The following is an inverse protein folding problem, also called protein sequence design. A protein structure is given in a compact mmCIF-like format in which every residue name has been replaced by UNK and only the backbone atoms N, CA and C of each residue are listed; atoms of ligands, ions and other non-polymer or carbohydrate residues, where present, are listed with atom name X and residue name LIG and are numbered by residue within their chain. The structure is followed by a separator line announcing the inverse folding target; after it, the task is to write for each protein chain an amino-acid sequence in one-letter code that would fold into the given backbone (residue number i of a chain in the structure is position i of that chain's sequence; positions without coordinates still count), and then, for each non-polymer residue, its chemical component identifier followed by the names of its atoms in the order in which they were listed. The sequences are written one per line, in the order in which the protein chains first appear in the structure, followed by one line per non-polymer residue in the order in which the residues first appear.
data_IF_324523724139
#
_entry.id   IF_324523724139
#
_cell.length_a   1.000
_cell.length_b   1.000
_cell.length_c   1.000
_cell.angle_alpha   90.00
_cell.angle_beta   90.00
_cell.angle_gamma   90.00
#
_symmetry.space_group_name_H-M   'P 1'
#
loop_
_entity.id
_entity.type
_entity.pdbx_description
1 polymer ?
#
# COMPACT_ATOMS: atom_id res chain seq x y z
N UNK A 1 33.89 -34.62 32.00
CA UNK A 1 32.22 -34.77 31.41
C UNK A 1 31.14 -34.31 32.15
N UNK A 2 30.82 -33.17 32.24
CA UNK A 2 30.24 -31.81 33.01
C UNK A 2 28.79 -32.49 31.81
N UNK A 3 27.66 -32.03 32.78
CA UNK A 3 26.46 -32.40 32.42
C UNK A 3 25.71 -31.46 31.65
N UNK A 4 25.27 -31.78 30.61
CA UNK A 4 24.65 -30.97 29.54
C UNK A 4 23.08 -30.13 30.49
N UNK A 5 22.50 -28.99 30.38
CA UNK A 5 21.47 -28.77 30.83
C UNK A 5 21.13 -28.97 29.50
N UNK A 6 19.57 -29.19 30.63
CA UNK A 6 17.89 -29.42 30.23
C UNK A 6 17.53 -28.54 29.09
N UNK A 7 16.80 -28.19 28.08
CA UNK A 7 15.27 -27.96 27.64
C UNK A 7 15.70 -26.68 26.65
N UNK A 8 16.49 -26.72 25.87
CA UNK A 8 16.05 -26.17 24.08
C UNK A 8 15.94 -26.89 23.37
N UNK A 9 14.27 -26.95 23.12
CA UNK A 9 13.52 -26.98 21.85
C UNK A 9 14.34 -26.71 20.94
N UNK A 10 14.94 -27.40 19.88
CA UNK A 10 15.90 -27.04 18.63
C UNK A 10 14.81 -26.03 18.05
N UNK A 11 14.87 -24.95 17.53
CA UNK A 11 14.57 -23.96 16.43
C UNK A 11 14.44 -24.44 15.60
N UNK A 12 13.27 -24.40 14.80
CA UNK A 12 12.69 -25.21 13.35
C UNK A 12 13.53 -24.57 12.42
N UNK A 13 14.55 -25.38 12.04
CA UNK A 13 15.35 -24.90 10.39
C UNK A 13 14.66 -25.23 9.64
N UNK A 14 14.29 -23.81 8.27
CA UNK A 14 14.03 -24.23 7.35
C UNK A 14 15.18 -24.17 6.60
N UNK A 15 14.65 -25.44 5.76
CA UNK A 15 16.22 -25.85 4.49
C UNK A 15 16.01 -24.37 3.15
N UNK A 16 16.99 -24.58 3.18
CA UNK A 16 17.19 -23.43 1.89
C UNK A 16 16.09 -23.57 0.50
N UNK A 17 16.20 -24.60 -0.72
CA UNK A 17 15.23 -25.38 -1.03
C UNK A 17 13.81 -24.61 -0.81
N UNK A 18 13.43 -24.33 0.49
CA UNK A 18 11.80 -24.30 0.79
C UNK A 18 12.00 -23.11 1.06
N UNK A 19 13.05 -21.99 1.39
CA UNK A 19 13.40 -20.41 1.57
C UNK A 19 13.21 -19.88 0.27
N UNK A 20 13.91 -20.60 -0.42
CA UNK A 20 13.66 -19.92 -1.99
C UNK A 20 12.56 -20.19 -2.64
N UNK A 21 11.96 -21.04 -2.46
CA UNK A 21 10.76 -21.38 -3.28
C UNK A 21 9.50 -20.19 -2.38
N UNK A 22 9.74 -20.21 -1.25
CA UNK A 22 8.59 -19.41 -0.47
C UNK A 22 8.66 -17.94 -0.67
N UNK A 23 10.04 -17.28 -0.55
CA UNK A 23 10.55 -16.19 -0.50
C UNK A 23 10.08 -16.15 -2.23
N UNK A 24 10.08 -16.89 -3.07
CA UNK A 24 9.69 -16.76 -4.80
C UNK A 24 8.54 -16.02 -5.37
N UNK A 25 7.66 -16.33 -4.18
CA UNK A 25 5.86 -16.30 -4.04
C UNK A 25 5.73 -15.05 -4.27
N UNK A 26 6.67 -13.72 -4.08
CA UNK A 26 6.88 -12.10 -4.49
C UNK A 26 6.55 -12.37 -5.95
N UNK A 27 6.58 -13.11 -6.54
CA UNK A 27 6.49 -12.99 -7.94
C UNK A 27 4.65 -13.06 -8.23
N UNK A 28 3.99 -13.77 -7.10
CA UNK A 28 2.82 -13.33 -7.52
C UNK A 28 1.96 -11.88 -7.73
N UNK A 29 2.57 -11.25 -6.56
CA UNK A 29 2.30 -9.80 -6.75
C UNK A 29 3.53 -8.79 -8.09
N UNK A 30 3.91 -9.42 -8.30
CA UNK A 30 4.83 -8.57 -9.55
C UNK A 30 4.76 -8.86 -10.58
N UNK A 31 3.69 -10.30 -10.85
CA UNK A 31 3.82 -10.71 -11.90
C UNK A 31 2.55 -10.34 -12.54
N UNK A 32 1.41 -10.97 -11.39
CA UNK A 32 -0.25 -11.21 -11.94
C UNK A 32 -0.98 -10.07 -10.85
N UNK A 33 -0.69 -9.77 -9.78
CA UNK A 33 -1.16 -8.98 -8.40
C UNK A 33 -1.15 -7.65 -9.03
N UNK A 34 -0.25 -6.92 -9.43
CA UNK A 34 0.22 -5.53 -9.35
C UNK A 34 -0.88 -5.23 -10.85
N UNK A 35 -0.75 -6.10 -12.05
CA UNK A 35 -1.56 -6.03 -13.22
C UNK A 35 -3.22 -6.31 -12.72
N UNK A 36 -2.93 -6.84 -11.75
CA UNK A 36 -5.12 -6.88 -11.37
C UNK A 36 -5.26 -6.03 -10.67
N UNK A 37 -4.66 -5.22 -9.81
CA UNK A 37 -4.37 -4.13 -9.22
C UNK A 37 -5.06 -2.82 -10.04
N UNK A 38 -3.73 -3.11 -10.72
CA UNK A 38 -3.79 -1.68 -11.73
C UNK A 38 -5.46 -1.98 -12.56
N UNK A 39 -5.94 -3.05 -13.01
CA UNK A 39 -6.93 -2.78 -13.47
C UNK A 39 -7.98 -2.51 -12.86
N UNK A 40 -8.12 -3.12 -11.21
CA UNK A 40 -9.56 -2.29 -10.50
C UNK A 40 -9.58 -0.86 -10.21
N UNK A 41 -8.01 -0.25 -10.29
CA UNK A 41 -7.91 1.26 -9.80
C UNK A 41 -8.42 1.71 -11.01
N UNK A 42 -7.86 0.90 -12.29
CA UNK A 42 -8.48 2.16 -14.01
C UNK A 42 -9.81 2.36 -13.77
N UNK A 43 -10.44 1.17 -13.16
CA UNK A 43 -11.92 1.12 -13.17
C UNK A 43 -12.77 1.70 -12.35
N UNK A 44 -12.34 1.83 -11.26
CA UNK A 44 -12.32 2.49 -10.10
C UNK A 44 -12.01 4.10 -10.54
N UNK A 45 -10.83 4.46 -10.72
CA UNK A 45 -10.87 5.29 -11.54
C UNK A 45 -11.88 6.32 -12.53
N UNK A 46 -12.01 5.55 -13.67
CA UNK A 46 -13.01 5.48 -14.17
C UNK A 46 -14.59 6.06 -13.95
N UNK A 47 -14.48 5.62 -13.16
CA UNK A 47 -15.99 5.27 -12.56
C UNK A 47 -16.46 6.93 -11.73
N UNK A 48 -15.13 7.31 -11.11
CA UNK A 48 -15.48 8.65 -10.31
C UNK A 48 -14.82 9.97 -11.67
N UNK A 49 -14.26 10.15 -12.37
CA UNK A 49 -13.60 10.97 -13.24
C UNK A 49 -14.56 10.79 -14.46
N UNK A 50 -15.19 9.76 -14.94
CA UNK A 50 -15.37 10.16 -16.62
C UNK A 50 -16.65 11.01 -16.84
N UNK A 51 -17.57 11.54 -15.60
CA UNK A 51 -18.57 11.95 -16.08
C UNK A 51 -17.95 13.90 -16.05
N UNK A 52 -16.89 14.11 -15.65
CA UNK A 52 -15.91 15.67 -15.47
C UNK A 52 -15.28 15.86 -17.09
N UNK A 53 -15.72 16.98 -17.24
CA UNK A 53 -15.51 17.55 -18.39
C UNK A 53 -13.79 18.15 -18.29
N UNK A 54 -13.09 17.63 -19.77
CA UNK A 54 -11.82 18.31 -19.76
C UNK A 54 -11.26 19.73 -19.50
N UNK A 55 -12.61 20.48 -19.53
CA UNK A 55 -12.80 22.45 -19.25
C UNK A 55 -12.84 22.60 -18.38
N UNK A 56 -13.25 21.45 -17.29
CA UNK A 56 -14.30 21.55 -16.21
C UNK A 56 -12.92 22.13 -15.31
N UNK A 57 -13.10 23.16 -14.21
CA UNK A 57 -11.90 23.17 -13.16
C UNK A 57 -12.11 22.89 -12.05
N UNK A 58 -11.35 21.93 -11.35
CA UNK A 58 -11.46 21.60 -10.34
C UNK A 58 -10.87 22.48 -9.55
N UNK A 59 -10.95 22.64 -7.82
CA UNK A 59 -10.21 22.51 -6.94
C UNK A 59 -9.19 21.87 -6.56
N UNK A 60 -8.55 21.93 -5.43
CA UNK A 60 -7.87 21.19 -4.26
C UNK A 60 -8.67 19.90 -4.12
N UNK A 61 -9.75 21.14 -3.21
CA UNK A 61 -10.66 19.99 -2.46
C UNK A 61 -11.49 18.81 -3.44
N UNK A 62 -11.86 19.44 -4.71
CA UNK A 62 -12.50 18.56 -5.29
C UNK A 62 -11.49 17.14 -6.03
N UNK A 63 -10.63 17.88 -5.92
CA UNK A 63 -9.18 16.52 -6.62
C UNK A 63 -8.48 15.62 -4.83
N UNK A 64 -8.87 15.68 -4.42
CA UNK A 64 -8.98 15.01 -2.91
C UNK A 64 -9.91 14.90 -2.83
N UNK A 65 -11.39 14.96 -2.62
CA UNK A 65 -12.41 14.38 -2.81
C UNK A 65 -12.74 12.90 -3.74
N UNK A 66 -12.24 13.29 -5.34
CA UNK A 66 -11.97 12.25 -5.95
C UNK A 66 -10.95 11.05 -5.97
N UNK A 67 -9.74 11.75 -5.53
CA UNK A 67 -9.10 10.43 -5.00
C UNK A 67 -9.25 9.68 -3.45
N UNK A 68 -10.39 10.24 -2.68
CA UNK A 68 -10.73 9.65 -1.22
C UNK A 68 -11.85 8.49 -1.75
N UNK A 69 -12.63 8.98 -2.60
CA UNK A 69 -13.82 8.23 -3.28
C UNK A 69 -13.00 6.95 -4.33
N UNK A 70 -12.23 7.44 -4.74
CA UNK A 70 -11.87 6.13 -5.03
C UNK A 70 -10.74 5.20 -4.17
N UNK A 71 -10.17 5.40 -2.86
CA UNK A 71 -9.59 5.31 -2.28
C UNK A 71 -10.76 3.91 -1.60
N UNK A 72 -12.04 4.86 -0.72
CA UNK A 72 -12.69 4.33 -0.64
C UNK A 72 -13.30 3.06 -1.40
N UNK A 73 -13.46 2.89 -3.00
CA UNK A 73 -14.01 2.00 -3.71
C UNK A 73 -13.12 0.99 -3.49
N UNK A 74 -11.84 1.10 -3.31
CA UNK A 74 -10.56 -0.03 -3.21
C UNK A 74 -10.13 -0.69 -2.25
N UNK A 75 -10.33 0.14 -1.09
CA UNK A 75 -9.88 -0.63 0.39
C UNK A 75 -11.94 -1.07 1.38
N UNK A 76 -13.25 -0.43 0.84
CA UNK A 76 -14.03 -0.60 1.38
C UNK A 76 -14.57 -1.38 0.46
N UNK A 77 -15.08 -2.06 0.84
CA UNK A 77 -16.75 -3.35 0.28
C UNK A 77 -17.87 -3.11 0.77
N UNK A 78 -18.88 -3.29 0.29
CA UNK A 78 -20.12 -3.11 1.12
C UNK A 78 -20.81 -4.72 1.55
N UNK A 79 -19.60 -5.68 0.37
CA UNK A 79 -20.03 -7.20 1.00
C UNK A 79 -19.37 -7.70 2.12
N UNK A 80 -18.39 -6.90 3.12
CA UNK A 80 -17.68 -7.50 3.93
C UNK A 80 -18.03 -6.37 4.99
N UNK A 81 -19.37 -5.86 5.41
CA UNK A 81 -19.64 -4.97 6.57
C UNK A 81 -19.68 -5.33 7.49
N UNK A 82 -19.07 -6.87 7.89
CA UNK A 82 -19.71 -6.54 9.33
C UNK A 82 -18.17 -7.81 9.86
N UNK A 83 -17.18 -6.38 9.99
CA UNK A 83 -15.61 -6.76 11.39
C UNK A 83 -14.37 -7.02 10.20
N UNK A 84 -14.28 -7.02 9.09
CA UNK A 84 -13.34 -6.96 8.02
C UNK A 84 -12.45 -5.65 8.11
N UNK A 85 -11.32 -5.57 8.46
CA UNK A 85 -10.54 -4.90 8.24
C UNK A 85 -10.41 -3.94 6.53
N UNK A 86 -10.32 -2.34 5.71
CA UNK A 86 -11.50 -1.92 5.22
C UNK A 86 -9.84 -2.37 4.04
N UNK A 87 -8.88 -3.22 4.22
CA UNK A 87 -7.58 -3.04 3.45
C UNK A 87 -7.31 -4.75 2.98
N UNK A 88 -8.49 -5.17 3.73
CA UNK A 88 -8.50 -7.21 3.39
C UNK A 88 -8.84 -7.47 1.78
N UNK A 89 -9.46 -6.47 1.05
CA UNK A 89 -9.46 -6.61 -0.03
C UNK A 89 -8.39 -6.46 -1.03
N UNK A 90 -7.04 -5.96 -0.25
CA UNK A 90 -6.09 -5.52 -1.27
C UNK A 90 -5.45 -7.11 -0.94
N UNK A 91 -5.45 -8.10 -0.07
CA UNK A 91 -4.43 -9.56 0.06
C UNK A 91 -4.74 -9.90 -1.14
N UNK A 92 -5.49 -10.72 -1.87
CA UNK A 92 -5.40 -11.45 -3.01
C UNK A 92 -4.76 -10.57 -4.25
N UNK A 93 -4.36 -9.41 -4.15
CA UNK A 93 -3.13 -8.69 -5.08
C UNK A 93 -1.96 -9.41 -4.31
N UNK A 94 -1.42 -9.25 -3.17
CA UNK A 94 0.11 -9.27 -2.79
C UNK A 94 0.25 -10.68 -3.12
N UNK A 95 -0.57 -11.92 -2.60
CA UNK A 95 -0.23 -13.53 -2.34
C UNK A 95 -1.23 -14.12 -2.93
N UNK A 96 -0.48 -15.62 -3.48
CA UNK A 96 -1.17 -16.27 -3.60
C UNK A 96 -2.84 -17.07 -3.27
N UNK A 97 -3.87 -17.36 -3.78
CA UNK A 97 -4.87 -17.98 -2.98
C UNK A 97 -4.19 -18.97 -2.84
N UNK A 98 -4.82 -19.74 -1.95
CA UNK A 98 -4.93 -21.27 -1.09
C UNK A 98 -5.08 -22.28 -2.44
N UNK A 99 -5.74 -22.54 -3.30
CA UNK A 99 -5.96 -23.28 -4.08
C UNK A 99 -4.69 -22.79 -5.35
N UNK A 100 -3.54 -22.41 -5.19
CA UNK A 100 -2.57 -22.21 -6.22
C UNK A 100 -1.79 -22.96 -5.96
N UNK A 101 -2.37 -23.98 -5.45
CA UNK A 101 -0.87 -25.31 -4.99
C UNK A 101 -1.25 -26.28 -6.34
N UNK A 102 0.32 -26.39 -6.94
CA UNK A 102 0.27 -27.38 -7.47
C UNK A 102 0.75 -28.91 -6.86
N UNK A 103 -0.39 -29.42 -7.41
CA UNK A 103 -0.12 -30.95 -6.59
C UNK A 103 1.36 -31.78 -6.49
N UNK A 104 1.13 -31.75 -4.98
CA UNK A 104 2.99 -32.54 -4.52
C UNK A 104 3.93 -30.80 -3.97
N UNK A 105 3.03 -30.46 -2.95
CA UNK A 105 3.94 -28.98 -2.06
C UNK A 105 4.23 -30.00 -1.05
N UNK A 106 4.89 -29.58 -0.82
CA UNK A 106 6.18 -29.75 0.88
C UNK A 106 5.57 -29.08 1.76
N UNK A 107 4.76 -30.36 2.59
CA UNK A 107 4.01 -29.53 4.58
C UNK A 107 4.85 -28.27 4.68
N UNK A 108 6.29 -28.43 5.25
CA UNK A 108 6.71 -27.12 5.06
C UNK A 108 6.32 -25.38 4.47
N UNK A 109 6.01 -25.61 3.17
CA UNK A 109 6.24 -24.88 2.30
C UNK A 109 4.80 -24.71 2.43
N UNK A 110 3.57 -25.41 2.64
CA UNK A 110 1.82 -24.96 2.60
C UNK A 110 1.61 -24.66 3.99
N UNK A 111 1.98 -24.75 5.31
CA UNK A 111 2.59 -23.98 6.81
C UNK A 111 3.00 -22.49 6.29
N UNK A 112 4.16 -22.45 5.83
CA UNK A 112 4.41 -20.83 5.65
C UNK A 112 3.63 -20.01 4.91
N UNK A 113 3.23 -20.64 3.38
CA UNK A 113 2.38 -19.88 3.04
C UNK A 113 0.97 -19.84 3.75
N UNK A 114 -0.22 -20.47 4.71
CA UNK A 114 -0.68 -20.52 5.71
C UNK A 114 -0.27 -19.71 6.39
N UNK A 115 0.66 -19.36 7.27
CA UNK A 115 1.06 -18.47 8.77
C UNK A 115 1.27 -17.16 7.69
N UNK A 116 1.82 -16.68 6.36
CA UNK A 116 1.53 -15.23 5.67
C UNK A 116 0.17 -15.48 5.33
N UNK A 117 -0.80 -16.09 5.63
CA UNK A 117 -2.08 -15.62 5.01
C UNK A 117 -2.88 -15.08 6.02
N UNK A 118 -2.22 -15.92 7.21
CA UNK A 118 -3.07 -15.50 8.78
C UNK A 118 -2.33 -13.87 9.02
N UNK A 119 -0.94 -13.59 8.67
CA UNK A 119 -0.42 -12.32 9.23
C UNK A 119 -1.16 -11.58 8.05
N UNK A 120 -1.79 -11.63 6.79
CA UNK A 120 -2.08 -10.49 5.83
C UNK A 120 -3.36 -10.29 6.49
N UNK A 121 -3.85 -11.16 7.12
CA UNK A 121 -5.55 -10.79 7.40
C UNK A 121 -5.77 -10.51 9.13
N UNK A 122 -4.39 -10.07 9.56
CA UNK A 122 -3.96 -9.91 11.02
C UNK A 122 -4.50 -8.32 10.80
N UNK A 123 -4.87 -7.98 12.00
CA UNK A 123 -5.64 -6.50 12.37
C UNK A 123 -4.15 -5.52 12.32
N UNK A 124 -3.33 -5.99 12.79
CA UNK A 124 -1.82 -5.21 12.75
C UNK A 124 -1.24 -5.24 11.40
N UNK A 125 -1.66 -6.04 10.67
CA UNK A 125 -0.98 -6.12 8.85
C UNK A 125 -1.82 -5.15 8.58
N UNK A 126 -3.00 -5.10 8.90
CA UNK A 126 -4.18 -4.20 8.23
C UNK A 126 -4.20 -2.50 8.56
N UNK A 127 -3.06 -2.27 9.68
CA UNK A 127 -2.73 -0.97 10.36
C UNK A 127 -1.97 -0.33 9.66
N UNK A 128 -0.88 -1.58 9.62
CA UNK A 128 0.19 -1.07 8.50
C UNK A 128 0.37 -0.43 7.47
N UNK A 129 -0.52 -1.30 6.51
CA UNK A 129 -1.29 -1.55 5.59
C UNK A 129 -1.89 -0.14 5.08
N UNK A 130 -3.13 0.33 5.66
CA UNK A 130 -3.58 1.79 6.26
C UNK A 130 -2.65 2.61 6.27
N UNK A 131 -2.04 2.68 7.27
CA UNK A 131 -1.27 3.85 7.67
C UNK A 131 -0.05 3.80 6.38
N UNK A 132 0.34 2.98 6.06
CA UNK A 132 1.41 2.92 4.37
C UNK A 132 0.60 3.94 3.49
N UNK A 133 -0.32 3.64 3.18
CA UNK A 133 -1.50 4.04 1.95
C UNK A 133 -1.39 5.20 2.45
N UNK A 134 -1.96 5.56 3.98
CA UNK A 134 -2.70 6.87 4.02
C UNK A 134 -1.02 7.96 4.01
N UNK A 135 -0.39 7.53 4.13
CA UNK A 135 1.26 8.41 3.66
C UNK A 135 1.44 8.83 2.59
N UNK A 136 1.28 7.71 1.65
CA UNK A 136 1.44 7.86 0.32
C UNK A 136 0.41 8.50 -0.48
N UNK A 137 -1.17 8.96 0.19
CA UNK A 137 -1.66 10.00 -0.11
C UNK A 137 -1.20 11.10 0.21
N UNK A 138 -0.74 11.20 1.56
CA UNK A 138 -0.81 12.66 1.94
C UNK A 138 0.67 13.13 0.91
N UNK A 139 1.18 12.74 0.60
CA UNK A 139 2.41 13.08 0.02
C UNK A 139 2.36 13.42 -1.42
N UNK A 140 1.30 12.09 -2.00
CA UNK A 140 1.44 13.00 -2.86
C UNK A 140 0.35 14.16 -3.26
N UNK A 141 -0.60 14.74 -2.08
CA UNK A 141 -1.73 15.78 -2.19
C UNK A 141 -0.67 17.06 -1.94
N UNK A 142 -0.17 17.06 -1.13
CA UNK A 142 1.72 18.00 -0.62
C UNK A 142 1.81 18.62 -2.06
N UNK A 143 2.38 17.42 -2.85
CA UNK A 143 2.65 18.06 -4.06
C UNK A 143 1.78 18.26 -4.86
N UNK A 144 0.61 18.08 -4.71
CA UNK A 144 -0.35 18.49 -5.68
C UNK A 144 -0.86 20.13 -5.12
N UNK A 145 -0.94 20.61 -4.22
CA UNK A 145 -1.10 21.52 -3.22
C UNK A 145 -0.10 22.69 -3.54
N UNK A 146 1.25 22.42 -3.78
CA UNK A 146 2.26 22.66 -4.02
C UNK A 146 2.14 23.09 -5.53
N UNK A 147 1.81 22.50 -6.37
CA UNK A 147 1.31 22.70 -7.77
C UNK A 147 0.31 24.17 -8.26
N UNK A 148 -0.79 23.43 -7.38
CA UNK A 148 -2.03 24.16 -7.07
C UNK A 148 -1.74 25.88 -6.76
N UNK A 149 -0.53 25.89 -5.61
CA UNK A 149 0.24 27.36 -5.52
C UNK A 149 0.63 27.67 -6.50
N UNK A 150 1.51 27.36 -7.26
CA UNK A 150 2.50 27.77 -8.46
C UNK A 150 1.48 27.89 -9.85
N UNK A 151 0.78 27.33 -9.84
CA UNK A 151 -0.63 27.65 -11.00
C UNK A 151 -1.38 28.99 -10.99
N UNK A 152 -1.50 28.81 -9.42
CA UNK A 152 -2.55 30.38 -9.42
C UNK A 152 -1.91 31.55 -8.48
N UNK A 153 -1.05 31.30 -8.44
CA UNK A 153 -0.04 32.43 -8.14
C UNK A 153 1.19 33.09 -8.84
N UNK A 154 0.98 33.24 -9.87
CA UNK A 154 1.76 33.70 -10.97
C UNK A 154 1.29 35.50 -11.27
N UNK A 155 0.68 36.26 -10.15
CA UNK A 155 0.33 37.62 -9.99
C UNK A 155 1.04 39.02 -8.60
N UNK A 156 1.07 38.63 -7.55
CA UNK A 156 1.63 39.49 -7.13
C UNK A 156 2.99 39.03 -5.95
N UNK A 157 4.15 39.20 -5.52
CA UNK A 157 5.42 38.53 -4.94
C UNK A 157 4.83 39.08 -3.31
N UNK A 158 3.98 40.22 -3.08
CA UNK A 158 3.58 41.10 -1.68
C UNK A 158 2.09 40.33 -0.93
N UNK A 159 1.56 39.45 -1.96
CA UNK A 159 0.31 38.94 -1.60
C UNK A 159 0.83 37.98 -0.26
N UNK A 160 1.01 38.55 1.18
CA UNK A 160 1.77 37.62 2.39
C UNK A 160 0.15 37.19 2.63
N UNK A 161 -0.94 36.60 2.37
CA UNK A 161 -1.92 35.66 3.19
C UNK A 161 -2.59 34.75 2.11
N UNK A 162 -2.92 33.77 2.79
CA UNK A 162 -3.60 32.53 3.37
C UNK A 162 -4.00 31.51 1.52
N UNK A 163 -4.28 30.42 2.18
CA UNK A 163 -4.71 29.08 0.84
C UNK A 163 -5.79 29.44 0.17
N UNK A 164 -6.18 31.15 -0.24
CA UNK A 164 -7.09 30.95 -1.45
C UNK A 164 -6.58 30.18 -2.41
N UNK A 165 -5.34 30.21 -3.13
CA UNK A 165 -5.29 29.75 -3.95
C UNK A 165 -5.90 27.98 -3.80
N UNK A 166 -5.83 27.53 -3.15
CA UNK A 166 -6.90 25.96 -3.15
C UNK A 166 -8.04 26.15 -3.24
N UNK A 167 -8.85 27.91 -3.27
CA UNK A 167 -10.00 28.12 -3.84
C UNK A 167 -10.40 28.12 -5.45
N UNK A 168 -9.38 28.43 -5.53
CA UNK A 168 -9.12 28.61 -7.17
C UNK A 168 -9.18 27.36 -8.03
N UNK A 169 -9.65 26.75 -9.33
CA UNK A 169 -9.81 25.65 -9.85
C UNK A 169 -8.47 25.43 -11.39
N UNK A 170 -8.36 24.73 -11.58
CA UNK A 170 -7.11 24.30 -12.63
C UNK A 170 -8.00 23.10 -13.43
N UNK A 171 -8.16 23.84 -14.74
CA UNK A 171 -8.84 22.88 -15.79
C UNK A 171 -8.49 21.06 -15.40
N UNK A 172 -8.68 20.43 -15.77
CA UNK A 172 -8.62 18.97 -15.77
C UNK A 172 -8.06 18.34 -16.81
N UNK A 173 -8.00 19.04 -18.13
CA UNK A 173 -6.96 18.58 -18.96
C UNK A 173 -5.35 19.27 -18.43
N UNK A 174 -5.31 20.12 -17.65
CA UNK A 174 -4.06 20.42 -17.56
C UNK A 174 -3.60 19.99 -15.98
N UNK A 175 -4.53 19.37 -15.12
CA UNK A 175 -4.42 18.34 -14.03
C UNK A 175 -3.62 17.25 -14.23
N UNK A 176 -3.87 16.54 -15.60
CA UNK A 176 -3.38 15.35 -15.90
C UNK A 176 -2.15 15.54 -15.91
N UNK A 177 -1.02 16.01 -16.86
CA UNK A 177 0.20 16.45 -16.57
C UNK A 177 0.77 16.76 -15.28
N UNK A 178 0.08 17.58 -14.33
CA UNK A 178 0.59 17.94 -13.22
C UNK A 178 0.51 16.22 -12.41
N UNK A 179 -0.35 15.36 -12.86
CA UNK A 179 -0.45 14.66 -12.18
C UNK A 179 0.36 13.49 -12.23
N UNK A 180 0.77 13.26 -13.54
CA UNK A 180 1.85 12.71 -13.71
C UNK A 180 3.15 12.84 -13.36
N UNK A 181 3.55 14.29 -13.45
CA UNK A 181 4.81 15.21 -12.68
C UNK A 181 4.58 14.76 -10.95
N UNK A 182 3.88 15.13 -10.53
CA UNK A 182 3.97 14.67 -9.00
C UNK A 182 3.96 13.06 -8.61
N UNK A 183 3.53 11.82 -9.61
CA UNK A 183 3.79 10.85 -9.67
C UNK A 183 5.27 10.31 -10.01
N UNK A 184 5.56 10.55 -10.63
CA UNK A 184 7.05 10.86 -11.58
C UNK A 184 8.00 11.04 -10.02
N UNK A 185 7.86 12.72 -9.18
CA UNK A 185 8.56 12.97 -8.60
C UNK A 185 8.12 11.60 -7.47
N UNK A 186 7.31 11.51 -6.81
CA UNK A 186 6.85 10.42 -6.07
C UNK A 186 7.62 8.61 -5.58
N UNK A 187 8.00 8.62 -7.20
CA UNK A 187 8.17 7.25 -7.87
C UNK A 187 9.40 7.36 -7.94
N UNK A 188 10.25 8.20 -8.19
CA UNK A 188 11.27 8.54 -9.00
C UNK A 188 12.49 7.84 -7.88
N UNK A 189 13.07 7.24 -8.30
CA UNK A 189 14.53 6.44 -7.95
C UNK A 189 15.76 7.27 -6.96
N UNK A 190 16.54 6.61 -6.03
CA UNK A 190 16.83 7.03 -5.11
C UNK A 190 17.53 8.66 -4.85
N UNK A 191 17.47 9.00 -4.04
CA UNK A 191 16.53 8.52 -2.66
C UNK A 191 15.31 9.19 -2.89
N UNK A 192 14.18 7.47 -2.41
CA UNK A 192 13.13 8.01 -2.79
C UNK A 192 12.32 8.35 -1.23
N UNK A 193 11.80 9.53 -0.86
CA UNK A 193 11.72 10.14 0.19
C UNK A 193 10.46 9.23 0.60
N UNK A 194 9.41 8.58 0.29
CA UNK A 194 7.99 7.90 0.83
C UNK A 194 8.25 6.76 0.92
N UNK A 195 9.70 5.84 0.47
CA UNK A 195 9.90 4.86 0.34
C UNK A 195 11.20 4.89 1.90
N UNK A 196 11.58 5.39 2.40
CA UNK A 196 12.44 5.41 3.26
C UNK A 196 11.65 6.26 3.99
N UNK A 197 10.28 6.85 4.45
CA UNK A 197 9.42 6.90 5.27
C UNK A 197 8.77 5.72 6.05
N UNK A 198 8.40 5.02 4.57
CA UNK A 198 7.44 3.63 4.80
C UNK A 198 8.63 2.59 5.43
N UNK A 199 10.10 2.47 5.35
CA UNK A 199 10.76 1.57 6.04
C UNK A 199 10.84 1.91 7.21
N UNK A 200 10.57 3.41 7.67
CA UNK A 200 10.85 4.07 8.73
C UNK A 200 9.28 4.00 9.91
N UNK A 201 8.12 3.60 9.44
CA UNK A 201 7.09 3.61 9.78
C UNK A 201 7.33 2.34 11.41
N UNK A 202 6.57 3.36 12.10
CA UNK A 202 7.05 2.27 13.41
C UNK A 202 5.93 1.07 13.47
N UNK A 203 4.81 1.35 12.91
CA UNK A 203 3.86 0.26 13.15
C UNK A 203 4.52 -0.91 12.39
N UNK A 204 5.34 -0.51 11.75
CA UNK A 204 6.39 -1.45 10.57
C UNK A 204 6.83 -2.62 11.16
N UNK A 205 7.59 -2.05 11.83
CA UNK A 205 8.85 -1.93 13.01
C UNK A 205 8.23 -2.70 14.05
N UNK A 206 7.00 -2.59 14.57
CA UNK A 206 6.41 -3.40 15.85
C UNK A 206 5.66 -4.30 14.83
N UNK A 207 5.19 -4.63 13.85
CA UNK A 207 4.59 -5.70 13.18
C UNK A 207 5.31 -6.90 12.97
N UNK A 208 6.63 -6.18 12.20
CA UNK A 208 7.98 -6.95 11.84
C UNK A 208 8.55 -7.51 13.16
N UNK A 209 8.76 -7.09 14.51
CA UNK A 209 9.39 -7.61 15.29
C UNK A 209 8.36 -8.57 16.41
N UNK A 210 7.12 -8.55 16.27
CA UNK A 210 5.88 -9.25 16.65
C UNK A 210 5.82 -10.24 15.84
N UNK A 211 6.13 -10.35 14.34
CA UNK A 211 6.20 -11.70 13.93
C UNK A 211 7.55 -12.37 13.92
N UNK A 212 8.32 -11.47 13.93
CA UNK A 212 9.58 -12.40 14.31
C UNK A 212 9.98 -12.82 15.77
N UNK A 213 9.18 -12.59 16.84
CA UNK A 213 9.07 -12.59 17.94
C UNK A 213 8.39 -14.25 17.96
N UNK A 214 7.16 -14.15 17.42
CA UNK A 214 6.10 -15.43 16.67
C UNK A 214 6.54 -16.78 16.49
N UNK A 215 7.65 -16.75 15.26
CA UNK A 215 7.83 -17.43 14.34
C UNK A 215 9.37 -17.42 15.11
N UNK A 216 9.97 -17.27 16.05
CA UNK A 216 11.05 -17.22 16.66
C UNK A 216 11.30 -18.27 17.54
N UNK A 217 9.85 -18.32 18.43
CA UNK A 217 10.00 -19.27 19.80
C UNK A 217 9.86 -20.39 19.53
N UNK A 218 10.74 -21.46 20.24
CA UNK A 218 10.41 -23.34 20.05
C UNK A 218 9.33 -23.17 20.10
N UNK A 219 8.41 -24.37 19.22
CA UNK A 219 7.23 -24.93 19.52
C UNK A 219 7.15 -25.45 20.91
N UNK A 220 6.50 -24.96 21.37
CA UNK A 220 6.29 -25.64 22.77
C UNK A 220 5.13 -27.24 22.36
#
# INVERSE_FOLDING_TARGET
KPEGAPGQTPVRVIPKPAQEKYLSEIKHFMDKGISQLGELIKSAVKKEISSISLKERLTFHNVESCLQHIRERLETSPEISNLSSPTLQLCPYMFPPENSATQGTDEIHEGLMQETRDILESADFHIVLKTSLDRGFQKLLDLLAESYKTNLQSGDPNSSHNTEYLLGGIPMAKLIPIFNGSLYKLCSDAPNPLLQELLLLESAKTLAANVYEAFSQPTS
#
